data_IF_908553248046
#
_entry.id   IF_908553248046
#
_cell.length_a   1.000
_cell.length_b   1.000
_cell.length_c   1.000
_cell.angle_alpha   90.00
_cell.angle_beta   90.00
_cell.angle_gamma   90.00
#
_symmetry.space_group_name_H-M   'P 1'
#
loop_
_entity.id
_entity.type
_entity.pdbx_description
1 polymer ?
#
# COMPACT_ATOMS: atom_id res chain seq x y z
N UNK A 1 2.04 0.89 10.70
CA UNK A 1 1.59 0.08 9.30
C UNK A 1 0.76 0.48 8.36
N UNK A 2 -0.43 1.25 9.38
CA UNK A 2 -1.01 1.75 8.29
C UNK A 2 -0.96 2.76 7.05
N UNK A 3 -0.13 3.29 6.84
CA UNK A 3 0.61 3.90 6.46
C UNK A 3 1.52 3.23 4.37
N UNK A 4 2.12 2.32 5.04
CA UNK A 4 2.34 1.24 4.10
C UNK A 4 1.42 0.67 3.34
N UNK A 5 -0.04 0.08 4.16
CA UNK A 5 -0.90 -0.56 3.58
C UNK A 5 -1.45 0.48 2.83
N UNK A 6 -1.82 1.95 3.15
CA UNK A 6 -2.46 2.86 2.44
C UNK A 6 -1.63 2.97 1.11
N UNK A 7 -0.84 2.93 0.72
CA UNK A 7 0.18 2.95 -0.16
C UNK A 7 0.37 1.94 -1.06
N UNK A 8 -0.11 0.77 -0.56
CA UNK A 8 -0.56 -0.21 -1.28
C UNK A 8 -1.98 -0.78 -1.67
N UNK A 9 -2.60 0.04 -1.37
CA UNK A 9 -4.30 0.04 -1.34
C UNK A 9 -4.30 0.80 -2.56
N UNK A 10 -3.69 2.63 -2.65
CA UNK A 10 -3.52 3.43 -3.78
C UNK A 10 -3.52 2.80 -4.74
N UNK A 11 -2.19 1.76 -5.04
CA UNK A 11 -1.48 1.26 -6.39
C UNK A 11 -2.30 0.07 -6.72
N UNK A 12 -2.90 -0.33 -5.67
CA UNK A 12 -3.95 -1.83 -6.01
C UNK A 12 -5.24 -1.18 -6.93
N UNK A 13 -5.80 0.14 -6.52
CA UNK A 13 -7.07 0.90 -7.33
C UNK A 13 -6.40 1.22 -8.43
N UNK A 14 -5.18 2.27 -8.44
CA UNK A 14 -4.67 2.35 -9.79
C UNK A 14 -4.15 2.07 -10.85
N UNK A 15 -3.91 0.67 -10.41
CA UNK A 15 -2.95 -0.17 -11.16
C UNK A 15 -4.04 -1.39 -11.61
N UNK A 16 -5.13 -1.77 -10.66
CA UNK A 16 -6.25 -2.74 -10.92
C UNK A 16 -5.24 -4.18 -11.04
N UNK A 17 -4.84 -3.73 -9.64
CA UNK A 17 -3.40 -5.08 -9.34
C UNK A 17 -3.30 -5.19 -7.88
N UNK A 18 -2.90 -6.18 -7.84
CA UNK A 18 -2.74 -7.12 -6.49
C UNK A 18 -1.51 -7.53 -5.70
N UNK A 19 -0.58 -7.07 -7.08
CA UNK A 19 0.62 -7.58 -6.97
C UNK A 19 1.54 -7.23 -5.93
N UNK A 20 1.48 -6.08 -5.76
CA UNK A 20 2.36 -5.71 -4.47
C UNK A 20 2.18 -6.23 -2.83
N UNK A 21 0.95 -6.82 -2.58
CA UNK A 21 -0.03 -7.04 -1.47
C UNK A 21 0.61 -8.76 -1.48
N UNK A 22 0.14 -9.37 -2.84
CA UNK A 22 1.06 -10.83 -2.94
C UNK A 22 2.38 -11.07 -2.56
N UNK A 23 3.30 -10.09 -3.29
CA UNK A 23 4.79 -10.12 -3.26
C UNK A 23 5.05 -10.15 -1.69
N UNK A 24 4.55 -9.10 -1.00
CA UNK A 24 4.88 -9.26 0.32
C UNK A 24 4.24 -10.15 1.34
N UNK A 25 3.19 -10.80 0.86
CA UNK A 25 2.58 -11.37 1.39
C UNK A 25 3.26 -13.08 1.79
N UNK A 26 3.81 -12.75 0.93
CA UNK A 26 4.92 -14.25 0.17
C UNK A 26 6.31 -13.86 0.47
N UNK A 27 6.98 -12.74 0.94
CA UNK A 27 8.23 -12.56 0.97
C UNK A 27 8.88 -13.66 2.55
N UNK A 28 9.95 -14.30 2.17
CA UNK A 28 10.64 -15.58 2.76
C UNK A 28 11.37 -14.60 3.41
N UNK A 29 11.84 -13.50 3.56
CA UNK A 29 12.93 -13.44 4.16
C UNK A 29 12.85 -11.41 4.28
N UNK A 30 13.24 -10.56 5.19
CA UNK A 30 13.08 -9.18 5.50
C UNK A 30 13.47 -8.28 4.04
N UNK A 31 14.65 -8.60 3.67
CA UNK A 31 15.49 -8.39 2.47
C UNK A 31 14.76 -8.37 1.54
N UNK A 32 13.83 -9.47 1.15
CA UNK A 32 12.96 -9.75 -0.10
C UNK A 32 11.40 -8.62 0.48
N UNK A 33 11.10 -8.63 1.37
CA UNK A 33 9.64 -7.70 2.04
C UNK A 33 10.29 -6.35 1.31
N UNK A 34 11.23 -5.85 2.54
CA UNK A 34 11.61 -4.43 2.23
C UNK A 34 11.93 -4.15 0.88
N UNK A 35 12.38 -5.14 -0.13
CA UNK A 35 12.62 -5.33 -1.68
C UNK A 35 11.21 -4.88 -2.58
N UNK A 36 10.26 -5.31 -2.06
CA UNK A 36 9.28 -4.99 -2.50
C UNK A 36 8.25 -3.98 -2.18
N UNK A 37 8.74 -3.36 -0.68
CA UNK A 37 8.55 -2.38 -0.03
C UNK A 37 8.94 -1.23 -1.17
N UNK A 38 9.76 -1.61 -1.50
CA UNK A 38 10.64 -0.09 -2.33
C UNK A 38 10.67 -0.06 -3.25
N UNK A 39 9.62 -1.38 -4.49
CA UNK A 39 9.26 -1.31 -5.83
C UNK A 39 8.08 -0.61 -5.42
N UNK A 40 6.97 -1.03 -4.31
CA UNK A 40 5.66 0.10 -4.49
C UNK A 40 6.08 1.79 -4.33
N UNK A 41 7.30 1.97 -3.50
CA UNK A 41 7.10 3.42 -3.07
C UNK A 41 7.63 4.06 -4.44
N UNK A 42 8.49 3.32 -5.21
CA UNK A 42 9.20 3.85 -6.30
C UNK A 42 7.74 3.85 -6.84
N UNK A 43 6.81 3.55 -7.46
CA UNK A 43 5.80 3.00 -8.51
C UNK A 43 4.64 3.98 -7.64
N UNK A 44 4.75 4.21 -6.43
CA UNK A 44 4.45 5.28 -5.77
C UNK A 44 4.57 6.91 -6.12
N UNK A 45 5.83 7.01 -6.04
CA UNK A 45 6.66 8.23 -6.63
C UNK A 45 6.23 8.83 -8.12
N UNK A 46 5.80 7.83 -8.59
CA UNK A 46 5.80 7.82 -10.15
C UNK A 46 4.20 8.22 -9.98
N UNK A 47 3.30 7.89 -9.68
CA UNK A 47 2.10 7.88 -9.31
C UNK A 47 2.03 9.61 -8.69
N UNK A 48 2.60 9.89 -8.17
CA UNK A 48 2.69 11.38 -7.51
C UNK A 48 3.33 12.24 -8.39
N UNK A 49 3.60 11.98 -9.61
CA UNK A 49 4.31 12.99 -10.59
C UNK A 49 2.67 12.58 -11.76
N UNK A 50 2.12 11.98 -11.83
CA UNK A 50 0.96 12.61 -12.51
C UNK A 50 -0.13 13.77 -12.77
N UNK A 51 -0.21 14.30 -13.89
CA UNK A 51 -1.08 15.41 -13.41
C UNK A 51 -2.84 14.98 -13.28
N UNK A 52 -2.84 13.57 -13.75
CA UNK A 52 -4.35 13.53 -13.38
C UNK A 52 -4.40 12.06 -12.98
N UNK A 53 -5.06 11.95 -12.12
CA UNK A 53 -5.61 10.61 -11.45
C UNK A 53 -6.65 10.16 -12.01
N UNK A 54 -7.27 8.82 -12.34
CA UNK A 54 -8.26 8.03 -12.67
C UNK A 54 -9.42 8.32 -11.24
N UNK A 55 -8.90 7.98 -10.54
CA UNK A 55 -9.57 7.91 -9.17
C UNK A 55 -9.85 8.94 -8.49
N UNK A 56 -10.46 9.50 -8.23
CA UNK A 56 -11.02 11.28 -6.82
C UNK A 56 -10.64 10.28 -5.60
N UNK A 57 -11.31 9.45 -5.11
CA UNK A 57 -11.30 8.58 -4.29
C UNK A 57 -9.35 8.77 -3.16
N UNK A 58 -9.00 7.78 -4.86
CA UNK A 58 -7.60 7.57 -4.51
C UNK A 58 -6.89 9.25 -4.17
N UNK A 59 -6.91 10.19 -5.03
CA UNK A 59 -6.48 12.08 -4.94
C UNK A 59 -6.52 12.38 -3.64
N UNK A 60 -7.83 11.84 -2.85
CA UNK A 60 -8.14 12.29 -1.50
C UNK A 60 -7.09 11.49 -0.38
N UNK A 61 -7.02 9.91 -0.29
CA UNK A 61 -6.54 9.16 0.08
C UNK A 61 -5.08 9.48 0.46
N UNK A 62 -4.29 10.21 -0.79
CA UNK A 62 -3.10 10.41 -1.31
C UNK A 62 -2.66 11.63 0.39
N UNK A 63 -3.58 12.38 0.19
CA UNK A 63 -3.17 13.79 1.16
C UNK A 63 -2.79 13.22 3.13
N UNK A 64 -3.38 11.80 3.02
CA UNK A 64 -3.40 11.38 4.26
C UNK A 64 -2.76 10.35 4.53
N UNK A 65 -1.14 10.42 3.63
CA UNK A 65 -0.19 9.47 3.65
C UNK A 65 0.93 10.72 4.41
N UNK A 66 1.41 9.69 5.53
CA UNK A 66 2.51 10.37 6.32
C UNK A 66 3.81 9.64 5.88
N UNK A 67 4.73 9.97 5.31
CA UNK A 67 5.92 9.63 4.95
C UNK A 67 6.50 9.72 5.80
N UNK A 68 6.77 10.28 7.03
CA UNK A 68 7.64 9.48 8.38
C UNK A 68 7.17 8.76 8.70
N UNK A 69 6.03 8.23 9.40
CA UNK A 69 5.18 6.92 9.67
C UNK A 69 5.76 5.78 8.58
N UNK A 70 6.04 6.16 7.09
CA UNK A 70 6.66 5.11 6.23
C UNK A 70 7.80 4.76 6.43
N UNK A 71 8.97 6.13 6.94
CA UNK A 71 10.43 5.60 7.21
C UNK A 71 10.15 4.95 8.16
N UNK A 72 9.41 5.43 9.10
CA UNK A 72 9.10 4.39 11.13
C UNK A 72 8.98 2.95 10.18
N UNK A 73 8.10 2.96 9.57
CA UNK A 73 7.26 1.63 9.53
C UNK A 73 8.53 0.87 8.25
N UNK A 74 9.19 1.39 7.53
CA UNK A 74 10.71 0.07 6.65
C UNK A 74 11.50 0.18 7.60
N UNK A 75 12.19 1.01 9.05
CA UNK A 75 12.77 0.73 10.21
C UNK A 75 12.62 -0.40 11.07
N UNK A 76 11.31 -0.35 11.41
CA UNK A 76 10.46 -1.40 12.29
C UNK A 76 10.20 -2.71 11.31
N UNK A 77 10.22 -2.54 9.61
CA UNK A 77 10.33 -4.22 9.34
C UNK A 77 11.88 -4.42 9.49
N UNK A 78 12.65 -3.66 8.91
CA UNK A 78 14.15 -3.78 8.85
C UNK A 78 14.87 -4.49 10.11
N UNK A 79 14.26 -4.51 11.42
CA UNK A 79 14.28 -4.97 13.01
C UNK A 79 13.86 -6.34 12.66
N UNK A 80 12.85 -7.00 12.10
CA UNK A 80 12.52 -8.72 12.02
C UNK A 80 13.28 -9.17 11.81
N UNK A 81 13.96 -9.92 12.58
CA UNK A 81 14.88 -11.45 12.11
C UNK A 81 14.00 -12.71 12.06
N UNK A 82 13.05 -12.53 13.32
CA UNK A 82 11.98 -13.72 13.23
C UNK A 82 11.13 -13.98 11.70
N UNK A 83 11.30 -14.96 11.13
CA UNK A 83 10.46 -15.47 9.96
C UNK A 83 9.55 -15.18 10.12
N UNK A 84 8.68 -16.04 11.35
CA UNK A 84 7.03 -15.84 11.95
C UNK A 84 6.69 -14.54 12.06
N UNK A 85 7.71 -13.64 12.59
CA UNK A 85 6.89 -12.72 12.55
C UNK A 85 6.68 -11.81 11.62
N UNK A 86 7.93 -11.84 10.71
CA UNK A 86 7.75 -11.14 9.24
C UNK A 86 6.73 -11.31 9.12
N UNK A 87 6.22 -12.96 8.70
CA UNK A 87 5.01 -13.65 7.90
C UNK A 87 3.94 -12.76 8.57
N UNK A 88 3.47 -12.65 9.88
CA UNK A 88 2.26 -12.01 10.49
C UNK A 88 2.66 -10.82 9.98
N UNK A 89 3.67 -9.61 10.29
CA UNK A 89 3.56 -8.65 9.87
C UNK A 89 2.65 -8.18 8.67
N UNK A 90 3.75 -8.81 7.24
CA UNK A 90 3.28 -8.51 6.19
C UNK A 90 2.14 -9.07 6.10
N UNK A 91 1.53 -9.96 6.36
CA UNK A 91 -0.23 -10.44 6.45
C UNK A 91 -0.60 -9.33 6.61
N UNK A 92 -0.99 -9.03 7.69
CA UNK A 92 -1.64 -7.80 8.29
C UNK A 92 -1.33 -6.60 7.67
N UNK A 93 0.03 -5.97 6.85
CA UNK A 93 -0.16 -5.13 6.23
C UNK A 93 -0.83 -5.52 4.96
N UNK A 94 -1.30 -6.53 4.14
CA UNK A 94 -1.45 -6.90 3.15
C UNK A 94 -3.30 -6.85 3.49
N UNK A 95 -3.87 -7.44 4.57
CA UNK A 95 -5.30 -7.20 4.67
C UNK A 95 -5.94 -6.03 5.17
N UNK A 96 -5.21 -5.04 5.81
CA UNK A 96 -5.47 -3.91 6.16
C UNK A 96 -5.48 -2.94 4.35
N UNK A 97 -4.42 -3.22 3.54
CA UNK A 97 -4.33 -2.94 2.07
C UNK A 97 -5.71 -3.54 1.33
N UNK A 98 -5.94 -4.32 1.25
CA UNK A 98 -6.92 -4.90 0.70
C UNK A 98 -8.10 -4.24 0.86
N UNK A 99 -8.61 -4.31 2.80
CA UNK A 99 -9.94 -3.64 3.34
C UNK A 99 -9.87 -2.10 3.27
N UNK A 100 -8.91 -1.62 2.57
CA UNK A 100 -8.66 0.10 2.35
C UNK A 100 -9.10 0.17 0.82
N UNK A 101 -8.28 -0.75 -0.27
CA UNK A 101 -8.41 -0.87 -1.02
C UNK A 101 -9.95 -0.92 -2.10
N UNK A 102 -10.73 -1.89 -1.37
CA UNK A 102 -12.02 -2.08 -0.68
C UNK A 102 -12.88 -0.88 -0.81
N UNK A 103 -12.79 -0.42 0.49
CA UNK A 103 -12.96 1.01 0.61
C UNK A 103 -13.33 1.98 -0.22
N UNK A 104 -12.15 2.16 -0.88
CA UNK A 104 -11.75 3.24 -1.63
C UNK A 104 -12.86 2.92 -3.31
N UNK A 105 -12.75 1.47 -3.33
CA UNK A 105 -13.16 1.52 -5.00
C UNK A 105 -15.11 1.37 -4.57
N UNK A 106 -15.79 1.13 -3.43
CA UNK A 106 -16.95 1.60 -2.88
C UNK A 106 -17.30 2.76 -3.07
N UNK A 107 -16.86 3.50 -2.48
CA UNK A 107 -16.55 5.63 -2.25
C UNK A 107 -16.54 6.26 -3.67
N UNK A 108 -15.78 5.30 -4.58
CA UNK A 108 -15.62 6.22 -5.86
C UNK A 108 -17.32 5.10 -6.59
N UNK A 109 -17.68 4.62 -6.37
CA UNK A 109 -18.59 3.96 -7.01
C UNK A 109 -20.06 5.10 -6.05
N UNK A 110 -19.87 5.37 -5.70
CA UNK A 110 -20.76 5.63 -4.45
C UNK A 110 -21.00 7.42 -5.13
N UNK A 111 -19.59 8.23 -5.13
CA UNK A 111 -19.61 9.27 -5.52
C UNK A 111 -20.14 9.06 -7.32
N UNK A 112 -19.71 8.38 -7.90
CA UNK A 112 -20.67 8.26 -9.71
C UNK A 112 -21.56 7.90 -9.38
N UNK A 113 -22.56 7.45 -8.25
CA UNK A 113 -23.85 7.32 -8.34
C UNK A 113 -24.81 8.30 -8.15
N UNK A 114 -24.05 9.60 -7.49
CA UNK A 114 -24.52 11.07 -7.34
C UNK A 114 -24.78 11.96 -8.32
N UNK A 115 -23.91 11.69 -9.57
CA UNK A 115 -23.61 12.91 -10.28
C UNK A 115 -24.50 12.16 -11.96
#
# INVERSE_FOLDING_TARGET
MNNLARILAILMVEQESYSYVDKMSNAPSKELALFYVREALRDFNSLLKKDKFENQTVKEAIKYVSFEKIEQQIEELSQIDDRKKLKEVVSLIGAKALAMAARFKLREMEGQSNE
#
